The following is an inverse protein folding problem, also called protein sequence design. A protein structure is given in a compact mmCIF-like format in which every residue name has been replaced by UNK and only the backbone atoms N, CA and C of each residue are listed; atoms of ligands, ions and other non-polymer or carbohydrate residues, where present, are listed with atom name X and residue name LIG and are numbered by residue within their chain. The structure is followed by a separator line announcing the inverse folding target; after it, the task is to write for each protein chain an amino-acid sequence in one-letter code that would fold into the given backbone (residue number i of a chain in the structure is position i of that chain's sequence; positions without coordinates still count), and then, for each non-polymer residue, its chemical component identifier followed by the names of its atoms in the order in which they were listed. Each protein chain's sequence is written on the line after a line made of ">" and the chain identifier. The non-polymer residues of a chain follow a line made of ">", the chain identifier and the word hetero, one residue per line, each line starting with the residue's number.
data_IF_769935893891
#
_entry.id   IF_769935893891
#
_cell.length_a   1.000
_cell.length_b   1.000
_cell.length_c   1.000
_cell.angle_alpha   90.00
_cell.angle_beta   90.00
_cell.angle_gamma   90.00
#
_symmetry.space_group_name_H-M   'P 1'
#
loop_
_entity.id
_entity.type
_entity.pdbx_description
1 polymer ?
#
# COMPACT_ATOMS: atom_id res chain seq x y z
N UNK A 1 -3.45 37.30 -3.37
CA UNK A 1 -4.18 37.74 -1.53
C UNK A 1 -5.52 36.72 -1.73
N UNK A 2 -5.43 35.93 -1.54
CA UNK A 2 -7.03 34.93 -1.07
C UNK A 2 -6.88 34.95 0.34
N UNK A 3 -7.85 36.04 0.93
CA UNK A 3 -8.20 36.15 2.28
C UNK A 3 -8.52 35.71 3.15
N UNK A 4 -7.67 35.43 4.51
CA UNK A 4 -8.27 34.47 5.89
C UNK A 4 -10.44 34.87 5.60
N UNK A 5 -10.92 33.91 4.74
CA UNK A 5 -12.59 33.78 5.02
C UNK A 5 -12.55 33.13 6.19
N UNK A 6 -12.87 33.59 7.54
CA UNK A 6 -13.23 33.29 8.70
C UNK A 6 -14.01 32.03 8.50
N UNK A 7 -13.45 30.91 8.94
CA UNK A 7 -13.43 29.12 8.87
C UNK A 7 -15.35 29.11 9.65
N UNK A 8 -15.90 29.53 10.18
CA UNK A 8 -17.05 29.50 10.83
C UNK A 8 -18.12 29.98 9.47
N UNK A 9 -17.42 30.24 8.52
CA UNK A 9 -18.80 31.06 7.12
C UNK A 9 -17.99 29.84 6.29
N UNK A 10 -17.52 29.16 6.35
CA UNK A 10 -16.71 28.10 5.15
C UNK A 10 -18.16 27.17 5.15
N UNK A 11 -18.14 26.29 7.10
CA UNK A 11 -18.97 25.61 6.61
C UNK A 11 -20.57 25.22 6.26
N UNK A 12 -21.51 27.02 6.64
CA UNK A 12 -22.26 27.05 5.89
C UNK A 12 -22.96 27.38 4.14
N UNK A 13 -21.54 27.45 3.50
CA UNK A 13 -21.68 28.41 2.16
C UNK A 13 -21.12 27.14 1.31
N UNK A 14 -19.93 25.88 1.56
CA UNK A 14 -19.75 24.89 0.58
C UNK A 14 -20.20 23.43 1.25
N UNK A 15 -21.31 23.43 0.82
CA UNK A 15 -22.13 21.79 0.94
C UNK A 15 -21.75 20.71 0.01
N UNK A 16 -21.13 20.97 -0.72
CA UNK A 16 -20.81 20.19 -2.02
C UNK A 16 -19.24 20.23 -2.59
N UNK A 17 -18.95 18.87 -3.17
CA UNK A 17 -17.70 19.01 -3.56
C UNK A 17 -17.55 20.10 -4.82
N UNK A 18 -18.38 20.31 -5.64
CA UNK A 18 -18.28 21.63 -6.82
C UNK A 18 -17.67 22.73 -6.01
N UNK A 19 -18.17 23.21 -5.17
CA UNK A 19 -17.75 24.68 -4.18
C UNK A 19 -16.16 24.57 -3.96
N UNK A 20 -15.23 23.13 -4.02
CA UNK A 20 -13.74 23.07 -3.73
C UNK A 20 -13.08 23.20 -4.84
N UNK A 21 -11.49 24.12 -4.67
CA UNK A 21 -11.28 24.30 -6.20
C UNK A 21 -10.29 22.88 -5.86
N UNK A 22 -9.49 22.26 -7.37
CA UNK A 22 -8.93 21.13 -7.47
C UNK A 22 -7.27 21.47 -6.67
N UNK A 23 -7.29 20.81 -6.63
CA UNK A 23 -5.75 20.79 -5.00
C UNK A 23 -4.41 19.77 -6.16
N UNK A 24 -4.92 19.50 -7.05
CA UNK A 24 -3.79 18.34 -7.49
C UNK A 24 -3.09 18.74 -7.93
N UNK A 25 -1.79 18.33 -7.28
CA UNK A 25 -0.60 18.75 -7.72
C UNK A 25 0.05 17.43 -8.21
N UNK A 26 0.51 17.64 -10.16
CA UNK A 26 0.66 16.57 -10.66
C UNK A 26 1.94 15.85 -10.37
N UNK A 27 2.91 16.38 -8.99
CA UNK A 27 4.28 16.91 -9.41
C UNK A 27 5.16 15.16 -9.54
N UNK A 28 4.32 14.33 -9.21
CA UNK A 28 5.06 13.29 -9.14
C UNK A 28 5.91 12.45 -10.30
N UNK A 29 6.99 12.56 -10.14
CA UNK A 29 7.85 12.08 -11.43
C UNK A 29 7.96 10.42 -11.21
N UNK A 30 7.58 9.68 -11.94
CA UNK A 30 8.01 8.05 -11.96
C UNK A 30 9.31 8.45 -12.68
N UNK A 31 10.69 8.18 -11.54
CA UNK A 31 12.17 7.53 -12.65
C UNK A 31 11.49 6.76 -13.97
N UNK A 32 12.38 7.27 -14.94
CA UNK A 32 12.78 6.05 -15.98
C UNK A 32 13.27 4.92 -15.14
N UNK A 33 12.57 3.60 -15.61
CA UNK A 33 13.40 2.36 -14.96
C UNK A 33 13.58 1.73 -16.27
N UNK A 34 14.79 1.95 -17.07
CA UNK A 34 15.08 0.71 -18.10
C UNK A 34 16.20 -0.19 -18.13
N UNK A 35 16.13 -0.26 -16.71
CA UNK A 35 17.15 -1.36 -16.22
C UNK A 35 16.14 -2.76 -16.14
N UNK A 36 17.03 -3.95 -16.92
CA UNK A 36 16.98 -5.16 -16.88
C UNK A 36 17.38 -5.59 -15.55
N UNK A 37 16.95 -6.02 -14.91
CA UNK A 37 16.79 -6.66 -13.44
C UNK A 37 18.22 -7.58 -13.32
N UNK A 38 19.23 -7.37 -12.70
CA UNK A 38 20.37 -8.03 -12.08
C UNK A 38 19.65 -8.83 -10.66
N UNK A 39 20.49 -10.44 -10.43
CA UNK A 39 20.33 -10.77 -8.99
C UNK A 39 21.05 -9.60 -8.01
N UNK A 40 21.91 -8.84 -8.41
CA UNK A 40 22.50 -7.54 -7.48
C UNK A 40 21.50 -6.64 -7.24
N UNK A 41 20.88 -6.14 -8.20
CA UNK A 41 19.43 -4.85 -8.24
C UNK A 41 18.40 -6.17 -7.13
N UNK A 42 17.48 -6.73 -7.20
CA UNK A 42 16.83 -8.04 -6.32
C UNK A 42 17.56 -7.92 -4.98
N UNK A 43 18.55 -8.16 -4.47
CA UNK A 43 19.69 -8.05 -3.22
C UNK A 43 19.27 -6.69 -2.63
N UNK A 44 19.84 -5.92 -3.54
CA UNK A 44 19.70 -4.40 -3.20
C UNK A 44 18.47 -3.75 -2.90
N UNK A 45 17.26 -4.22 -3.53
CA UNK A 45 16.24 -4.00 -3.47
C UNK A 45 15.55 -4.61 -1.77
N UNK A 46 15.36 -5.72 -1.16
CA UNK A 46 15.29 -6.37 0.00
C UNK A 46 15.82 -6.21 0.60
N UNK A 47 17.91 -5.47 0.47
CA UNK A 47 18.10 -4.81 1.26
C UNK A 47 17.52 -3.76 2.25
N UNK A 48 17.34 -2.62 0.92
CA UNK A 48 16.97 -1.40 1.07
C UNK A 48 15.72 -1.62 2.08
N UNK A 49 14.67 -2.41 1.75
CA UNK A 49 13.26 -2.68 2.40
C UNK A 49 13.52 -3.17 3.49
N UNK A 50 14.76 -3.90 3.87
CA UNK A 50 14.75 -4.28 5.35
C UNK A 50 15.38 -2.87 6.00
N UNK A 51 16.47 -2.72 6.11
CA UNK A 51 16.95 -1.10 6.45
C UNK A 51 15.50 0.19 6.62
N UNK A 52 14.92 0.36 5.65
CA UNK A 52 13.79 1.16 5.60
C UNK A 52 12.79 0.52 7.10
N UNK A 53 12.44 -0.38 6.89
CA UNK A 53 11.29 -1.70 8.01
C UNK A 53 12.04 -1.18 9.39
N UNK A 54 13.37 -1.73 9.32
CA UNK A 54 14.37 -1.54 10.19
C UNK A 54 14.18 0.10 11.26
N UNK A 55 14.19 1.09 10.34
CA UNK A 55 14.34 2.73 11.21
C UNK A 55 13.05 2.40 10.93
N UNK A 56 12.09 2.14 10.77
CA UNK A 56 10.40 2.17 11.04
C UNK A 56 10.11 1.63 12.44
N UNK A 57 10.93 0.63 13.03
CA UNK A 57 10.75 -0.21 13.69
C UNK A 57 11.59 0.34 14.94
N UNK A 58 12.49 0.85 14.80
CA UNK A 58 13.54 1.31 15.72
C UNK A 58 12.71 3.01 16.11
N UNK A 59 12.02 3.40 15.73
CA UNK A 59 11.82 4.81 16.35
C UNK A 59 10.69 4.65 17.30
N UNK A 60 10.21 3.20 17.73
CA UNK A 60 9.23 2.76 18.36
C UNK A 60 10.43 2.76 19.75
N UNK A 61 9.58 3.70 20.79
CA UNK A 61 10.88 3.82 22.18
C UNK A 61 11.86 2.13 22.71
N UNK A 62 10.54 1.38 22.54
CA UNK A 62 10.80 0.11 22.70
C UNK A 62 12.10 -0.35 22.38
N UNK A 63 12.35 -0.12 20.69
CA UNK A 63 13.70 -0.65 19.92
C UNK A 63 14.68 0.37 19.80
N UNK A 64 14.93 0.87 20.50
CA UNK A 64 16.05 2.36 20.32
C UNK A 64 17.07 1.71 20.63
N UNK A 65 17.10 0.41 21.06
CA UNK A 65 18.93 -0.41 21.44
C UNK A 65 18.38 -1.64 20.46
N UNK A 66 18.44 -2.06 19.66
CA UNK A 66 18.79 -3.43 19.13
C UNK A 66 20.34 -4.16 18.75
N UNK A 67 20.15 -5.60 18.90
CA UNK A 67 21.86 -5.50 18.62
C UNK A 67 21.52 -6.73 17.47
N UNK A 68 22.81 -6.83 16.58
CA UNK A 68 22.52 -8.13 15.65
C UNK A 68 22.63 -8.89 15.64
N UNK A 69 22.02 -10.07 15.04
CA UNK A 69 21.64 -11.62 15.13
C UNK A 69 23.39 -12.06 15.76
N UNK A 70 24.19 -11.60 14.75
CA UNK A 70 25.35 -12.35 14.96
C UNK A 70 26.16 -12.37 16.59
N UNK A 71 25.87 -10.71 17.12
CA UNK A 71 26.14 -10.38 18.54
C UNK A 71 25.28 -11.63 19.35
N UNK A 72 23.50 -11.47 19.04
CA UNK A 72 23.21 -12.12 20.11
C UNK A 72 23.77 -13.93 20.39
N UNK A 73 24.20 -14.57 19.13
CA UNK A 73 24.41 -15.99 18.93
C UNK A 73 25.64 -15.96 19.41
N UNK A 74 26.78 -15.10 19.74
CA UNK A 74 27.91 -15.11 20.36
C UNK A 74 27.78 -14.71 21.50
N UNK A 75 26.62 -14.36 22.37
CA UNK A 75 26.50 -13.74 23.61
C UNK A 75 25.48 -14.65 24.54
N UNK A 76 24.77 -15.66 23.83
CA UNK A 76 23.69 -16.02 24.25
C UNK A 76 23.43 -16.26 25.77
N UNK A 77 24.55 -16.18 26.41
CA UNK A 77 24.92 -16.48 27.84
C UNK A 77 24.48 -15.09 28.74
N UNK A 78 25.02 -14.09 28.22
CA UNK A 78 24.91 -12.61 28.50
C UNK A 78 23.31 -12.57 28.22
N UNK A 79 22.76 -12.86 27.94
CA UNK A 79 20.64 -12.29 27.21
C UNK A 79 20.22 -13.49 28.15
N UNK A 80 20.58 -14.66 28.63
CA UNK A 80 19.50 -15.04 29.81
C UNK A 80 18.87 -14.82 30.62
N UNK A 81 19.25 -13.75 31.06
CA UNK A 81 18.31 -13.21 32.36
C UNK A 81 17.85 -11.75 32.12
N UNK A 82 18.32 -11.24 30.58
CA UNK A 82 18.12 -9.97 30.49
C UNK A 82 17.73 -9.72 28.68
N UNK A 83 16.25 -9.23 28.82
CA UNK A 83 15.60 -8.84 27.54
C UNK A 83 16.50 -7.67 26.66
N UNK A 84 16.10 -8.65 25.25
CA UNK A 84 17.52 -7.39 24.25
C UNK A 84 16.08 -7.44 23.14
N UNK A 85 16.42 -6.59 22.35
CA UNK A 85 15.70 -6.77 21.25
C UNK A 85 16.66 -6.93 19.74
N UNK A 86 16.14 -7.59 18.99
CA UNK A 86 16.28 -7.90 17.54
C UNK A 86 15.37 -7.61 16.83
N UNK A 87 15.58 -7.12 15.48
CA UNK A 87 14.77 -7.13 14.09
C UNK A 87 15.49 -8.11 13.20
N UNK A 88 14.83 -8.69 12.53
CA UNK A 88 15.23 -9.55 11.14
C UNK A 88 13.81 -9.83 10.63
N UNK A 89 14.10 -10.27 9.46
CA UNK A 89 13.24 -10.86 8.35
C UNK A 89 12.73 -12.21 8.47
N UNK A 90 11.34 -12.35 8.49
CA UNK A 90 10.87 -13.92 8.59
C UNK A 90 11.47 -14.75 7.53
N UNK A 91 12.20 -15.70 8.09
CA UNK A 91 12.18 -16.92 6.60
C UNK A 91 11.79 -18.17 7.06
N UNK A 92 11.11 -18.81 8.26
CA UNK A 92 10.66 -19.72 8.50
C UNK A 92 9.78 -19.39 9.37
N UNK A 93 8.41 -20.29 9.58
CA UNK A 93 7.44 -20.21 10.31
C UNK A 93 7.21 -22.02 10.68
N UNK A 94 7.35 -22.14 11.73
CA UNK A 94 6.72 -23.97 12.39
C UNK A 94 5.98 -23.35 13.37
N UNK A 95 4.46 -24.55 12.94
CA UNK A 95 4.02 -24.38 14.44
C UNK A 95 4.07 -25.26 15.61
N UNK A 96 4.63 -25.51 16.39
CA UNK A 96 5.21 -26.75 17.63
C UNK A 96 3.51 -27.18 17.97
N UNK A 97 3.75 -28.33 18.23
CA UNK A 97 2.44 -28.94 19.27
C UNK A 97 1.58 -27.77 19.94
N UNK A 98 1.92 -27.07 20.60
CA UNK A 98 1.21 -26.40 22.49
C UNK A 98 0.68 -25.03 21.57
N UNK A 99 0.87 -24.89 20.39
CA UNK A 99 0.15 -23.70 19.59
C UNK A 99 1.10 -22.35 19.28
N UNK A 100 2.33 -22.60 19.84
CA UNK A 100 3.28 -21.63 19.15
C UNK A 100 3.70 -21.28 18.28
N UNK A 101 4.41 -20.53 18.39
CA UNK A 101 5.02 -20.36 16.62
C UNK A 101 6.86 -20.48 16.89
N UNK A 102 7.42 -21.36 16.29
CA UNK A 102 8.98 -21.12 16.20
C UNK A 102 9.34 -20.35 14.61
N UNK A 103 9.81 -19.35 14.67
CA UNK A 103 9.86 -17.95 13.91
C UNK A 103 11.56 -18.07 13.74
N UNK A 104 12.32 -18.22 12.51
CA UNK A 104 13.55 -18.16 11.87
C UNK A 104 13.58 -16.92 11.08
N UNK A 105 14.43 -15.79 12.32
CA UNK A 105 14.44 -14.45 11.39
C UNK A 105 15.76 -14.54 11.29
N UNK A 106 15.78 -13.70 10.20
CA UNK A 106 17.51 -13.24 9.41
C UNK A 106 17.72 -11.50 9.14
N UNK A 107 18.98 -11.33 9.64
CA UNK A 107 19.58 -10.19 9.10
C UNK A 107 20.76 -10.39 8.31
N UNK A 108 21.75 -9.02 7.75
CA UNK A 108 22.89 -9.05 7.29
C UNK A 108 23.78 -10.52 7.69
N UNK A 109 23.62 -10.75 9.04
CA UNK A 109 24.60 -10.95 10.03
C UNK A 109 24.65 -12.24 10.32
N UNK A 110 23.46 -12.52 10.03
CA UNK A 110 23.01 -13.97 10.43
C UNK A 110 21.32 -14.71 10.65
N UNK A 111 21.24 -15.66 11.10
CA UNK A 111 19.86 -16.36 11.51
C UNK A 111 19.68 -16.47 13.30
N UNK A 112 18.66 -16.10 13.77
CA UNK A 112 18.23 -16.31 15.02
C UNK A 112 16.96 -16.88 15.21
N UNK A 113 16.47 -18.22 15.56
CA UNK A 113 15.20 -18.73 15.81
C UNK A 113 14.41 -18.51 17.30
N UNK A 114 13.41 -17.55 17.29
CA UNK A 114 12.86 -17.21 18.76
C UNK A 114 11.36 -17.85 18.51
N UNK A 115 10.89 -17.99 19.74
CA UNK A 115 9.74 -18.82 20.20
C UNK A 115 8.47 -17.41 20.53
N UNK A 116 7.64 -17.41 19.67
CA UNK A 116 6.60 -16.97 20.10
C UNK A 116 4.98 -17.93 20.50
N UNK A 117 4.91 -17.21 21.59
CA UNK A 117 4.02 -17.99 22.14
C UNK A 117 2.47 -17.73 21.59
N UNK A 118 1.28 -19.17 21.95
CA UNK A 118 0.26 -18.84 21.28
C UNK A 118 -0.64 -17.73 21.73
N UNK A 119 -0.28 -17.24 22.90
CA UNK A 119 -1.32 -16.00 23.84
C UNK A 119 -1.15 -14.62 23.01
N UNK A 120 0.38 -14.63 22.24
CA UNK A 120 0.74 -13.63 21.87
C UNK A 120 0.30 -13.07 20.69
N UNK A 121 -0.98 -12.01 20.42
CA UNK A 121 -1.53 -12.04 19.07
C UNK A 121 -0.59 -11.77 17.80
N UNK A 122 0.73 -11.63 17.94
CA UNK A 122 0.92 -11.87 16.71
C UNK A 122 1.34 -13.24 16.36
N UNK A 123 0.59 -14.42 16.78
CA UNK A 123 1.01 -15.77 16.68
C UNK A 123 0.15 -16.10 15.44
N UNK A 124 -0.89 -14.95 15.32
CA UNK A 124 -1.86 -15.06 14.37
C UNK A 124 -1.62 -15.05 13.01
N UNK A 125 -0.43 -14.08 12.72
CA UNK A 125 -0.57 -12.87 11.72
C UNK A 125 0.98 -12.73 11.04
N UNK A 126 1.83 -13.58 11.91
CA UNK A 126 3.20 -13.93 10.84
C UNK A 126 3.16 -14.33 9.89
N UNK A 127 3.29 -13.61 8.76
CA UNK A 127 3.67 -13.80 7.49
C UNK A 127 5.56 -14.17 7.18
N UNK A 128 5.99 -15.15 6.03
CA UNK A 128 6.97 -15.06 5.46
C UNK A 128 7.74 -13.72 4.55
N UNK A 129 8.76 -13.44 4.98
CA UNK A 129 9.39 -12.17 4.21
C UNK A 129 8.42 -10.74 5.33
N UNK A 130 8.17 -10.42 6.37
CA UNK A 130 7.81 -10.09 7.17
C UNK A 130 9.21 -9.32 8.02
N UNK A 131 9.10 -7.60 7.96
CA UNK A 131 10.42 -7.43 9.12
C UNK A 131 9.63 -7.16 10.03
N UNK A 132 9.79 -8.06 11.39
CA UNK A 132 9.71 -7.23 12.62
C UNK A 132 11.01 -6.91 13.87
N UNK A 133 10.30 -6.45 14.29
CA UNK A 133 11.22 -6.42 15.79
C UNK A 133 10.99 -7.13 16.66
N UNK A 134 11.77 -8.14 18.01
CA UNK A 134 11.33 -8.81 18.87
C UNK A 134 11.61 -8.96 20.17
N UNK A 135 11.70 -8.39 21.36
CA UNK A 135 11.68 -8.33 22.67
C UNK A 135 12.01 -9.29 22.93
N UNK A 136 13.20 -10.10 23.60
CA UNK A 136 13.49 -11.58 24.63
C UNK A 136 14.66 -11.43 25.11
N UNK A 137 14.49 -12.76 25.67
CA UNK A 137 15.55 -13.02 26.37
C UNK A 137 15.96 -14.95 26.14
N UNK A 138 16.90 -15.16 26.26
CA UNK A 138 17.34 -16.48 25.72
C UNK A 138 17.08 -17.43 27.58
N UNK A 139 17.22 -18.72 26.66
CA UNK A 139 16.81 -19.67 27.97
C UNK A 139 17.66 -19.87 28.58
N UNK A 140 17.90 -20.23 29.62
CA UNK A 140 18.88 -20.95 30.81
C UNK A 140 19.84 -21.92 30.18
N UNK A 141 19.96 -22.71 28.84
CA UNK A 141 21.04 -23.50 28.42
C UNK A 141 20.96 -22.33 27.23
N UNK A 142 21.07 -21.44 26.77
CA UNK A 142 20.65 -20.68 25.60
C UNK A 142 20.49 -21.05 24.11
N UNK A 143 19.70 -21.85 24.39
CA UNK A 143 18.99 -22.91 22.82
C UNK A 143 18.35 -22.25 22.20
N UNK A 144 17.03 -21.45 22.86
CA UNK A 144 15.89 -21.14 22.84
C UNK A 144 16.02 -19.71 22.91
N UNK A 145 15.50 -18.61 22.13
CA UNK A 145 14.80 -17.04 22.60
C UNK A 145 13.15 -17.44 22.49
N UNK A 146 13.00 -17.00 23.86
CA UNK A 146 11.87 -16.58 24.40
C UNK A 146 11.26 -15.17 24.20
N UNK A 147 10.45 -14.77 23.38
CA UNK A 147 9.76 -13.94 22.94
C UNK A 147 8.69 -12.86 24.13
N UNK A 148 8.90 -12.20 24.37
CA UNK A 148 7.93 -11.56 25.27
C UNK A 148 7.16 -10.30 24.59
N UNK A 149 7.73 -9.70 23.64
CA UNK A 149 7.45 -8.76 22.65
C UNK A 149 7.33 -9.11 21.29
N UNK A 150 6.34 -9.13 19.59
CA UNK A 150 6.67 -8.83 18.61
C UNK A 150 6.43 -7.38 18.42
N UNK A 151 7.12 -6.72 17.11
CA UNK A 151 6.28 -5.15 17.18
C UNK A 151 6.65 -5.62 15.51
N UNK A 152 5.59 -4.89 14.97
CA UNK A 152 5.57 -4.40 13.21
C UNK A 152 5.89 -3.42 12.93
N UNK A 153 6.43 -2.93 11.58
CA UNK A 153 6.49 -1.62 11.60
C UNK A 153 5.45 -1.22 11.15
N UNK A 154 5.07 -0.61 12.25
CA UNK A 154 4.15 0.62 12.30
C UNK A 154 3.82 1.97 12.24
N UNK A 155 3.10 2.15 10.98
CA UNK A 155 3.51 3.80 10.57
C UNK A 155 2.60 4.64 11.99
N UNK A 156 4.04 5.09 12.41
CA UNK A 156 3.13 6.16 13.78
C UNK A 156 2.09 6.95 13.17
N UNK A 157 1.20 7.30 13.82
CA UNK A 157 0.67 7.98 13.45
C UNK A 157 1.17 9.54 13.79
N UNK A 158 1.34 10.47 12.34
CA UNK A 158 1.65 11.59 13.02
C UNK A 158 0.93 12.78 13.75
N UNK A 159 1.32 12.46 14.97
CA UNK A 159 0.63 13.35 15.84
C UNK A 159 0.65 14.56 15.75
N UNK A 160 1.51 15.20 14.67
CA UNK A 160 1.53 16.90 14.07
C UNK A 160 0.05 17.10 13.64
N UNK A 161 -0.63 16.16 13.01
CA UNK A 161 -1.84 17.07 12.74
C UNK A 161 -3.23 16.63 13.11
N UNK A 162 -3.11 15.86 14.13
CA UNK A 162 -4.33 15.64 14.96
C UNK A 162 -4.84 16.87 15.72
N UNK A 163 -4.47 18.32 15.95
CA UNK A 163 -5.19 19.49 16.35
C UNK A 163 -5.75 19.60 15.61
N UNK A 164 -7.24 19.77 15.30
CA UNK A 164 -8.74 20.27 14.92
C UNK A 164 -8.30 20.81 13.65
N UNK A 165 -7.63 19.72 12.60
CA UNK A 165 -7.95 19.78 10.97
C UNK A 165 -9.46 20.14 10.66
N UNK A 166 -10.01 21.09 10.44
CA UNK A 166 -11.42 21.28 10.05
C UNK A 166 -11.18 20.48 8.56
N UNK A 167 -11.63 19.10 8.25
CA UNK A 167 -11.48 18.73 6.77
C UNK A 167 -12.36 19.28 6.40
N UNK A 168 -12.07 19.57 4.68
CA UNK A 168 -13.20 19.72 3.74
C UNK A 168 -14.05 18.85 3.87
N UNK A 169 -15.43 18.62 3.71
CA UNK A 169 -16.04 17.70 3.60
C UNK A 169 -16.37 16.73 2.54
N UNK A 170 -14.73 16.86 2.06
CA UNK A 170 -15.04 16.19 0.55
C UNK A 170 -14.54 14.59 0.37
N UNK A 171 -15.17 14.15 -0.48
CA UNK A 171 -15.05 12.51 -0.54
C UNK A 171 -14.13 12.08 -1.56
N UNK A 172 -13.47 10.83 -1.68
CA UNK A 172 -12.76 10.19 -2.88
C UNK A 172 -12.86 9.05 -3.15
N UNK A 173 -13.82 9.07 -4.60
CA UNK A 173 -13.98 7.29 -5.09
C UNK A 173 -13.10 6.57 -5.46
N UNK A 174 -12.55 5.50 -5.48
CA UNK A 174 -11.63 4.76 -5.92
C UNK A 174 -12.29 3.65 -6.19
N UNK A 175 -11.66 3.34 -8.05
CA UNK A 175 -12.29 2.14 -8.56
C UNK A 175 -10.85 1.54 -9.42
N UNK A 176 -11.31 0.41 -10.19
CA UNK A 176 -9.76 0.07 -10.68
C UNK A 176 -10.52 -1.55 -11.43
N UNK A 177 -10.03 -1.92 -12.31
CA UNK A 177 -10.02 -2.99 -13.16
C UNK A 177 -11.76 -2.80 -13.83
N UNK A 178 -11.72 -1.72 -14.74
CA UNK A 178 -13.07 -1.65 -15.50
C UNK A 178 -13.00 -2.52 -16.55
N UNK A 179 -11.75 -2.47 -16.97
CA UNK A 179 -11.46 -3.37 -18.33
C UNK A 179 -12.78 -2.93 -19.28
N UNK A 180 -12.68 -1.88 -19.87
CA UNK A 180 -13.66 -1.03 -20.83
C UNK A 180 -13.14 -1.85 -22.61
N UNK A 181 -13.96 -2.47 -23.28
CA UNK A 181 -13.50 -2.74 -24.57
C UNK A 181 -13.79 -4.80 -24.06
N UNK A 182 -13.69 -5.26 -22.60
CA UNK A 182 -14.04 -6.50 -22.70
C UNK A 182 -15.74 -6.70 -22.79
N UNK A 183 -15.63 -8.11 -23.19
CA UNK A 183 -17.13 -8.96 -23.02
C UNK A 183 -18.09 -8.72 -21.72
N UNK A 184 -17.00 -8.85 -20.58
CA UNK A 184 -17.20 -9.07 -19.32
C UNK A 184 -17.46 -7.26 -19.07
N UNK A 185 -16.89 -6.37 -19.56
CA UNK A 185 -17.26 -5.63 -18.95
C UNK A 185 -19.13 -5.23 -18.27
N UNK A 186 -18.98 -4.44 -17.25
CA UNK A 186 -20.57 -4.37 -16.22
C UNK A 186 -20.86 -3.10 -17.23
N UNK A 187 -21.24 -2.59 -18.34
CA UNK A 187 -21.94 -1.49 -18.61
C UNK A 187 -23.10 -0.60 -17.52
N UNK A 188 -24.29 -1.52 -17.31
CA UNK A 188 -25.14 -0.93 -16.58
C UNK A 188 -24.58 -0.88 -15.40
N UNK A 189 -23.97 -1.59 -15.02
CA UNK A 189 -23.52 -1.30 -13.51
C UNK A 189 -22.87 0.28 -13.20
N UNK A 190 -21.61 0.39 -14.30
CA UNK A 190 -21.37 1.74 -14.62
C UNK A 190 -21.84 2.61 -14.83
N UNK A 191 -22.62 2.77 -15.82
CA UNK A 191 -24.28 3.98 -15.97
C UNK A 191 -25.07 3.77 -14.69
N UNK A 192 -25.52 2.84 -13.57
CA UNK A 192 -25.67 3.43 -12.48
C UNK A 192 -24.96 3.81 -11.50
N UNK A 193 -23.76 3.77 -11.84
CA UNK A 193 -22.93 4.53 -10.78
C UNK A 193 -22.86 5.61 -11.21
N UNK A 194 -22.33 5.86 -12.31
CA UNK A 194 -22.77 7.44 -12.56
C UNK A 194 -24.12 7.88 -12.21
N UNK A 195 -25.31 7.61 -13.09
CA UNK A 195 -26.29 8.03 -12.60
C UNK A 195 -26.48 8.77 -11.01
N UNK A 196 -25.79 7.54 -10.01
CA UNK A 196 -25.72 7.82 -8.80
C UNK A 196 -24.58 8.83 -8.20
N UNK A 197 -23.60 9.57 -9.00
CA UNK A 197 -22.49 10.28 -8.94
C UNK A 197 -23.46 11.22 -9.38
N UNK A 198 -24.38 11.15 -10.52
CA UNK A 198 -24.75 12.82 -10.45
C UNK A 198 -26.41 13.34 -9.82
N UNK A 199 -26.32 12.16 -8.99
CA UNK A 199 -27.85 12.47 -7.80
C UNK A 199 -27.45 13.06 -6.71
N UNK A 200 -28.76 14.16 -6.24
CA UNK A 200 -28.91 14.68 -4.70
C UNK A 200 -28.55 13.99 -4.08
N UNK A 201 -27.77 12.85 -3.68
CA UNK A 201 -27.39 11.88 -2.79
C UNK A 201 -26.08 12.73 -1.75
N UNK A 202 -26.12 12.84 -0.52
CA UNK A 202 -25.45 13.66 0.23
C UNK A 202 -24.00 12.98 -0.31
N UNK A 203 -23.85 11.70 -0.76
CA UNK A 203 -22.49 11.28 -0.19
C UNK A 203 -21.79 11.57 -1.56
N UNK A 204 -22.69 11.22 -2.96
CA UNK A 204 -22.37 11.73 -4.07
C UNK A 204 -22.16 13.06 -4.48
N UNK A 205 -22.62 14.03 -3.73
CA UNK A 205 -22.34 15.53 -3.86
C UNK A 205 -21.09 15.79 -3.41
N UNK A 206 -20.48 14.92 -2.56
CA UNK A 206 -19.20 14.97 -1.53
C UNK A 206 -17.83 14.88 -2.40
N UNK A 207 -18.43 13.86 -3.27
CA UNK A 207 -17.25 13.36 -4.33
C UNK A 207 -16.20 14.03 -4.66
N UNK A 208 -15.26 14.29 -4.59
CA UNK A 208 -14.13 15.49 -5.54
C UNK A 208 -13.16 14.84 -6.76
N UNK A 209 -13.47 13.72 -6.06
CA UNK A 209 -11.97 12.57 -7.28
C UNK A 209 -12.87 11.05 -7.27
N UNK A 210 -12.38 11.31 -8.67
CA UNK A 210 -12.78 9.66 -9.00
C UNK A 210 -11.78 9.05 -9.22
N UNK A 211 -10.57 8.41 -8.34
CA UNK A 211 -9.35 7.42 -8.62
C UNK A 211 -9.74 6.58 -9.41
N UNK A 212 -8.94 6.30 -10.41
CA UNK A 212 -9.11 4.73 -11.92
C UNK A 212 -7.85 4.37 -11.54
N UNK A 213 -7.72 3.22 -10.59
CA UNK A 213 -6.16 2.77 -10.21
C UNK A 213 -5.92 1.64 -11.04
N UNK A 214 -5.93 1.72 -12.33
CA UNK A 214 -5.33 0.68 -13.76
C UNK A 214 -6.45 -0.24 -14.06
N UNK A 215 -6.14 -0.55 -15.15
CA UNK A 215 -7.20 -1.68 -16.54
C UNK A 215 -8.40 -0.83 -16.37
N UNK A 216 -7.87 0.32 -16.77
CA UNK A 216 -9.11 1.23 -17.23
C UNK A 216 -9.72 0.67 -18.63
N UNK A 217 -9.12 0.15 -19.95
CA UNK A 217 -9.28 -0.76 -20.80
C UNK A 217 -9.04 -1.94 -20.33
N UNK A 218 -9.28 -2.67 -21.36
CA UNK A 218 -9.11 -4.49 -21.39
C UNK A 218 -7.53 -4.77 -21.90
N UNK A 219 -7.29 -3.40 -22.75
CA UNK A 219 -5.89 -3.52 -24.05
C UNK A 219 -6.33 -4.43 -24.90
N UNK A 220 -5.50 -5.25 -25.97
CA UNK A 220 -5.38 -5.76 -27.19
C UNK A 220 -4.21 -7.20 -27.13
N UNK A 221 -4.49 -7.93 -27.01
CA UNK A 221 -3.15 -8.93 -27.04
C UNK A 221 -2.08 -9.09 -25.49
N UNK A 222 -2.67 -8.93 -24.71
CA UNK A 222 -2.29 -9.49 -22.85
C UNK A 222 -1.75 -10.87 -23.04
N UNK A 223 -2.83 -11.32 -23.02
CA UNK A 223 -2.66 -12.49 -22.74
C UNK A 223 -3.21 -13.72 -23.67
N UNK A 224 -2.55 -14.73 -24.21
CA UNK A 224 -2.76 -15.73 -25.68
C UNK A 224 -4.59 -15.93 -25.71
N UNK A 225 -4.89 -15.73 -26.91
CA UNK A 225 -6.40 -15.76 -27.35
C UNK A 225 -6.99 -14.56 -26.63
N UNK A 226 -6.52 -13.65 -25.91
CA UNK A 226 -7.28 -12.30 -25.77
C UNK A 226 -8.45 -11.46 -26.42
N UNK A 227 -8.17 -11.61 -28.22
CA UNK A 227 -9.37 -11.09 -28.53
C UNK A 227 -10.20 -11.58 -28.95
N UNK A 228 -10.65 -12.98 -28.08
CA UNK A 228 -12.06 -13.63 -27.94
C UNK A 228 -12.79 -12.99 -27.20
N UNK A 229 -11.95 -12.37 -26.44
CA UNK A 229 -12.65 -11.74 -24.67
C UNK A 229 -12.95 -10.20 -24.69
N UNK A 230 -12.63 -9.48 -26.36
CA UNK A 230 -12.75 -8.05 -26.37
C UNK A 230 -14.03 -7.88 -27.44
N UNK A 231 -14.68 -6.47 -27.08
CA UNK A 231 -15.53 -6.31 -27.59
C UNK A 231 -15.47 -5.14 -29.32
N UNK A 232 -13.70 -4.89 -28.72
CA UNK A 232 -12.96 -3.66 -29.30
C UNK A 232 -11.77 -4.21 -29.48
N UNK A 233 -11.48 -4.29 -30.90
CA UNK A 233 -10.04 -5.00 -31.59
C UNK A 233 -8.86 -3.59 -31.24
N UNK A 234 -9.55 -2.54 -31.63
CA UNK A 234 -8.28 -1.34 -31.43
C UNK A 234 -8.40 -0.43 -29.92
N UNK A 235 -7.29 -0.71 -29.56
CA UNK A 235 -6.72 0.40 -28.24
C UNK A 235 -7.63 1.63 -28.10
N UNK A 236 -7.42 2.53 -29.37
CA UNK A 236 -8.20 3.63 -29.41
C UNK A 236 -9.30 3.83 -29.35
N UNK A 237 -10.13 3.00 -30.00
CA UNK A 237 -11.51 2.95 -30.11
C UNK A 237 -12.05 2.29 -28.62
N UNK A 238 -10.82 1.69 -27.60
CA UNK A 238 -11.47 1.25 -26.44
C UNK A 238 -11.29 2.59 -25.11
N UNK A 239 -10.22 3.38 -25.67
CA UNK A 239 -9.50 4.32 -24.80
C UNK A 239 -10.91 5.99 -25.57
N UNK A 240 -11.40 6.02 -26.35
CA UNK A 240 -12.03 6.47 -26.86
C UNK A 240 -13.98 6.45 -26.22
N UNK A 241 -13.86 5.42 -26.17
CA UNK A 241 -15.01 4.63 -25.35
C UNK A 241 -14.79 4.98 -24.06
N UNK A 242 -14.14 5.36 -23.44
CA UNK A 242 -14.08 5.13 -21.79
C UNK A 242 -13.69 6.63 -22.21
N UNK A 243 -13.40 7.63 -22.74
CA UNK A 243 -13.24 9.17 -22.52
C UNK A 243 -14.57 9.53 -22.57
N UNK A 244 -15.97 8.72 -23.39
CA UNK A 244 -17.40 9.41 -23.59
C UNK A 244 -18.22 8.84 -22.53
N UNK A 245 -17.32 7.56 -21.23
CA UNK A 245 -17.99 7.00 -20.22
C UNK A 245 -17.94 8.12 -19.18
N UNK A 246 -16.33 8.76 -19.02
CA UNK A 246 -16.08 9.81 -18.36
C UNK A 246 -16.80 11.16 -18.95
N UNK A 247 -17.24 11.15 -19.61
CA UNK A 247 -17.39 12.42 -19.80
C UNK A 247 -19.12 12.48 -19.65
N UNK A 248 -19.13 11.71 -18.69
CA UNK A 248 -20.69 11.29 -17.89
C UNK A 248 -20.62 11.91 -17.04
N UNK A 249 -19.60 12.10 -16.39
CA UNK A 249 -19.36 12.17 -14.60
C UNK A 249 -19.75 13.91 -14.89
N UNK A 250 -20.30 14.01 -13.31
CA UNK A 250 -20.52 15.55 -12.94
C UNK A 250 -19.42 15.82 -12.89
N UNK A 251 -19.31 17.53 -13.86
CA UNK A 251 -18.11 18.39 -13.87
C UNK A 251 -17.42 18.48 -12.72
N UNK A 252 -18.08 18.43 -11.76
CA UNK A 252 -17.53 18.58 -10.07
C UNK A 252 -16.18 17.65 -10.05
N UNK A 253 -16.27 16.55 -10.32
CA UNK A 253 -15.81 15.23 -10.12
C UNK A 253 -13.94 15.31 -11.20
N UNK A 254 -13.13 15.50 -10.49
CA UNK A 254 -12.12 15.46 -11.43
C UNK A 254 -11.86 14.31 -11.05
N UNK A 255 -11.86 13.35 -12.74
CA UNK A 255 -11.20 11.61 -12.57
C UNK A 255 -9.43 11.64 -12.68
N UNK A 256 -8.85 11.29 -11.24
CA UNK A 256 -7.06 10.37 -12.34
C UNK A 256 -6.63 9.39 -12.27
N UNK A 257 -6.30 9.30 -13.51
CA UNK A 257 -6.32 8.25 -13.61
C UNK A 257 -4.72 7.00 -13.58
N UNK A 258 -5.13 6.22 -13.47
CA UNK A 258 -3.19 5.49 -13.10
C UNK A 258 -3.65 4.61 -13.53
N UNK A 259 -2.32 4.57 -14.65
CA UNK A 259 -1.97 2.89 -15.89
C UNK A 259 -2.29 1.87 -15.20
N UNK A 260 -3.00 0.64 -15.56
CA UNK A 260 -2.58 -0.90 -15.15
C UNK A 260 -1.74 -1.34 -15.86
N UNK A 261 -1.97 -2.97 -16.08
CA UNK A 261 -1.12 -4.14 -16.93
C UNK A 261 -1.59 -4.29 -18.05
N UNK A 262 -3.15 -3.57 -18.62
CA UNK A 262 -3.95 -4.13 -19.86
C UNK A 262 -3.43 -2.58 -20.45
N UNK A 263 -3.26 -1.31 -19.41
CA UNK A 263 -3.49 -0.20 -20.25
C UNK A 263 -2.36 -0.15 -21.27
N UNK A 264 -2.49 0.72 -22.49
CA UNK A 264 -1.27 0.88 -23.32
C UNK A 264 0.01 1.80 -22.74
N UNK A 265 0.72 0.91 -21.51
CA UNK A 265 1.64 1.15 -21.41
C UNK A 265 2.39 0.23 -21.34
N UNK A 266 3.82 -0.13 -20.71
CA UNK A 266 4.58 -0.97 -20.39
C UNK A 266 4.17 -1.56 -19.15
N UNK A 267 3.90 -3.04 -19.39
CA UNK A 267 3.34 -3.84 -17.64
C UNK A 267 4.25 -4.19 -16.80
N UNK A 268 5.60 -3.50 -17.00
CA UNK A 268 6.56 -3.37 -15.62
C UNK A 268 6.44 -2.16 -15.04
N UNK A 269 6.09 -2.55 -13.27
CA UNK A 269 6.00 -1.59 -12.56
C UNK A 269 7.41 -0.61 -12.62
N UNK A 270 7.50 0.47 -11.92
CA UNK A 270 6.50 1.09 -11.95
C UNK A 270 6.27 1.89 -13.72
N UNK A 271 4.49 1.52 -13.93
CA UNK A 271 4.08 2.24 -14.98
C UNK A 271 4.61 3.51 -15.36
N UNK A 272 4.79 3.91 -16.30
CA UNK A 272 4.69 5.62 -16.87
C UNK A 272 3.40 5.37 -17.11
N UNK A 273 3.75 7.55 -17.03
CA UNK A 273 1.90 8.07 -17.07
C UNK A 273 1.52 7.32 -18.72
N UNK A 274 -0.25 7.54 -18.67
CA UNK A 274 -0.52 7.51 -20.22
C UNK A 274 -0.27 8.68 -21.32
N UNK A 275 0.65 8.70 -22.21
CA UNK A 275 0.81 9.48 -23.07
C UNK A 275 -0.53 9.80 -23.50
N UNK A 276 -0.95 11.24 -24.30
CA UNK A 276 -1.56 11.69 -24.80
C UNK A 276 -1.76 11.00 -26.37
N UNK A 277 -2.88 10.21 -26.19
CA UNK A 277 -3.21 10.07 -27.53
C UNK A 277 -3.67 10.71 -28.98
#
# INVERSE_FOLDING_TARGET
>A
MVGNLNKSIRSSWFEVAADYPDLINPGVRVGQTDKTGTIGDMVNLFSERFEYLHKVISKDLGFKRTYKIAELNKQKMAFKNRPCNVIGIIVDIRRTKSGGRMVELEDKTGRITVFVRKEDPAAGTLLLDDVIGVTGKFSEDGRMFWTDRVQYPEVLPNNQNRGGLDFDPISIAFASDIHMGSTKFLEKDWDRMVEWMNSEHHVAKNIKYLVLSGDIVDGVGVYPGHERNITMLDVYDQYEFCARKLDELPEHITPIILPGNHDAVRPAQPQPVLEPL
#
